data_IF_644852421208
#
_entry.id   IF_644852421208
#
_cell.length_a   1.000
_cell.length_b   1.000
_cell.length_c   1.000
_cell.angle_alpha   90.00
_cell.angle_beta   90.00
_cell.angle_gamma   90.00
#
_symmetry.space_group_name_H-M   'P 1'
#
loop_
_entity.id
_entity.type
_entity.pdbx_description
1 polymer ?
#
# COMPACT_ATOMS: atom_id res chain seq x y z
N UNK A 1 -0.98 -11.87 15.80
CA UNK A 1 -1.01 -10.04 15.41
C UNK A 1 -0.69 -10.62 13.69
N UNK A 2 -1.57 -10.36 13.10
CA UNK A 2 -1.04 -10.67 11.43
C UNK A 2 -1.56 -9.15 10.63
N UNK A 3 -3.07 -9.29 10.92
CA UNK A 3 -3.64 -8.27 9.71
C UNK A 3 -3.35 -6.99 9.96
N UNK A 4 -3.33 -6.33 11.08
CA UNK A 4 -2.94 -4.69 11.73
C UNK A 4 -1.91 -4.74 11.72
N UNK A 5 -0.98 -5.39 11.91
CA UNK A 5 0.31 -5.38 12.62
C UNK A 5 1.75 -5.58 11.43
N UNK A 6 1.15 -6.85 11.01
CA UNK A 6 2.56 -7.65 10.30
C UNK A 6 2.17 -6.81 8.98
N UNK A 7 1.07 -7.05 8.05
CA UNK A 7 0.60 -6.36 6.70
C UNK A 7 1.19 -4.91 6.75
N UNK A 8 0.96 -3.66 7.74
CA UNK A 8 1.19 -2.56 8.22
C UNK A 8 2.48 -2.40 8.49
N UNK A 9 3.25 -3.10 9.30
CA UNK A 9 4.71 -2.77 9.55
C UNK A 9 5.17 -2.83 8.57
N UNK A 10 4.96 -4.01 7.36
CA UNK A 10 5.47 -4.42 6.24
C UNK A 10 5.87 -3.72 4.97
N UNK A 11 3.82 -2.96 5.23
CA UNK A 11 3.98 -1.70 3.94
C UNK A 11 4.73 -0.53 4.58
N UNK A 12 5.04 -0.23 5.81
CA UNK A 12 5.40 1.07 5.83
C UNK A 12 7.16 0.74 6.01
N UNK A 13 7.87 -0.43 6.20
CA UNK A 13 9.29 -0.63 6.11
C UNK A 13 9.83 -0.78 4.38
N UNK A 14 8.80 -1.20 3.35
CA UNK A 14 9.53 -1.16 1.80
C UNK A 14 9.39 0.73 1.84
N UNK A 15 7.99 1.28 2.51
CA UNK A 15 7.38 2.89 2.17
C UNK A 15 8.84 3.55 2.25
N UNK A 16 9.12 3.45 3.32
CA UNK A 16 10.42 4.20 4.29
C UNK A 16 11.93 4.10 3.12
N UNK A 17 11.80 2.64 2.57
CA UNK A 17 13.25 2.53 2.17
C UNK A 17 13.25 2.65 0.74
N UNK A 18 11.95 2.87 -0.14
CA UNK A 18 12.20 3.41 -0.79
C UNK A 18 12.17 5.23 -1.58
N UNK A 19 11.39 5.75 -0.29
CA UNK A 19 11.74 7.27 -0.20
C UNK A 19 13.32 7.20 0.55
N UNK A 20 13.68 6.32 1.10
CA UNK A 20 15.19 6.80 1.33
C UNK A 20 16.31 6.83 0.26
N UNK A 21 15.42 5.88 -0.96
CA UNK A 21 16.70 5.61 -1.92
C UNK A 21 16.32 6.83 -2.93
N UNK A 22 15.29 7.62 -2.81
CA UNK A 22 14.89 8.49 -3.63
C UNK A 22 14.40 10.06 -2.97
N UNK A 23 15.58 10.91 -2.61
CA UNK A 23 15.45 11.44 -2.17
C UNK A 23 14.72 12.86 -2.63
N UNK A 24 14.99 13.24 -3.85
CA UNK A 24 13.96 14.29 -4.61
C UNK A 24 12.48 13.73 -3.96
N UNK A 25 11.91 12.43 -4.49
CA UNK A 25 10.29 12.33 -3.80
C UNK A 25 10.37 12.40 -2.26
N UNK A 26 11.05 12.27 -1.36
CA UNK A 26 10.89 12.03 -0.37
C UNK A 26 11.14 13.93 0.04
N UNK A 27 11.60 14.70 -0.38
CA UNK A 27 11.66 15.88 -0.34
C UNK A 27 10.29 16.83 -0.39
N UNK A 28 9.69 16.16 -1.39
CA UNK A 28 8.45 16.44 -2.33
C UNK A 28 7.23 16.17 -1.02
N UNK A 29 7.66 14.52 -0.82
CA UNK A 29 6.34 14.39 0.47
C UNK A 29 6.75 15.06 1.52
N UNK A 30 8.35 15.22 2.41
CA UNK A 30 8.22 16.35 3.52
C UNK A 30 7.32 17.65 3.05
N UNK A 31 7.37 18.15 2.15
CA UNK A 31 6.74 19.82 1.83
C UNK A 31 5.30 19.95 1.49
N UNK A 32 4.65 18.22 1.14
CA UNK A 32 3.73 17.87 1.17
C UNK A 32 2.92 18.31 2.37
N UNK A 33 3.58 17.28 3.45
CA UNK A 33 2.91 17.16 4.55
C UNK A 33 3.29 18.26 6.01
N UNK A 34 4.21 18.91 5.77
CA UNK A 34 4.69 20.22 5.97
C UNK A 34 3.62 21.43 6.20
N UNK A 35 3.12 21.77 4.58
CA UNK A 35 2.65 22.63 3.94
C UNK A 35 1.15 21.91 4.51
N UNK A 36 0.12 21.01 4.73
CA UNK A 36 -1.02 20.78 4.89
C UNK A 36 -1.24 20.33 6.42
N UNK A 37 -0.07 19.99 7.59
CA UNK A 37 0.08 20.88 8.73
C UNK A 37 0.04 22.07 9.24
N UNK A 38 0.72 22.88 8.50
CA UNK A 38 0.32 24.63 8.85
C UNK A 38 -0.74 24.77 8.20
N UNK A 39 -1.10 24.36 7.40
CA UNK A 39 -2.76 24.63 6.52
C UNK A 39 -4.11 24.64 7.56
N UNK A 40 -3.30 23.43 8.47
CA UNK A 40 -4.12 22.80 9.73
C UNK A 40 -4.10 23.16 11.04
N UNK A 41 -3.20 24.59 11.34
CA UNK A 41 -2.83 24.90 12.60
C UNK A 41 -1.90 24.09 13.55
N UNK A 42 -1.50 22.96 13.00
CA UNK A 42 -0.27 21.98 13.69
C UNK A 42 -1.27 21.16 14.01
N UNK A 43 -2.33 20.77 13.44
CA UNK A 43 -3.18 19.50 13.57
C UNK A 43 -3.54 18.72 12.75
N UNK A 44 -2.49 17.27 12.88
CA UNK A 44 -3.24 16.02 12.45
C UNK A 44 -4.64 15.53 12.21
N UNK A 45 -5.21 15.68 11.25
CA UNK A 45 -6.52 15.55 11.63
C UNK A 45 -7.26 14.31 10.40
N UNK A 46 -8.31 13.72 10.76
CA UNK A 46 -8.44 12.51 9.63
C UNK A 46 -8.75 13.59 8.49
N UNK A 47 -9.33 14.53 8.46
CA UNK A 47 -9.70 16.10 6.79
C UNK A 47 -8.27 16.43 6.25
N UNK A 48 -7.20 16.62 7.16
CA UNK A 48 -5.51 16.74 6.81
C UNK A 48 -4.90 15.70 6.80
N UNK A 49 -5.07 14.40 6.67
CA UNK A 49 -4.70 13.35 5.94
C UNK A 49 -5.30 12.96 4.46
N UNK A 50 -6.36 13.56 4.40
CA UNK A 50 -7.07 13.23 3.11
C UNK A 50 -6.44 14.21 2.33
N UNK A 51 -5.92 15.34 2.63
CA UNK A 51 -4.84 16.84 1.86
C UNK A 51 -3.34 16.04 1.27
N UNK A 52 -3.38 15.23 1.25
CA UNK A 52 -2.01 14.09 1.03
C UNK A 52 -1.84 13.32 0.44
N UNK A 53 -2.23 14.00 -0.95
CA UNK A 53 -2.34 12.94 -2.25
C UNK A 53 -1.03 12.63 -2.87
N UNK A 54 0.28 13.37 -2.63
CA UNK A 54 1.61 12.62 -3.14
C UNK A 54 1.80 11.78 -2.20
N UNK A 55 1.66 11.87 -0.97
CA UNK A 55 1.88 10.76 0.11
C UNK A 55 1.54 9.49 -0.25
N UNK A 56 0.19 9.72 -0.50
CA UNK A 56 -0.67 8.43 -0.94
C UNK A 56 -0.25 8.03 -2.04
N UNK A 57 -0.03 8.36 -3.14
CA UNK A 57 0.87 7.47 -4.38
C UNK A 57 1.89 6.90 -3.94
N UNK A 58 2.84 7.66 -2.70
CA UNK A 58 4.30 7.18 -2.77
C UNK A 58 3.56 6.12 -1.64
N UNK A 59 3.07 5.73 -1.17
CA UNK A 59 2.41 4.71 -0.34
C UNK A 59 1.79 3.71 -1.35
N UNK A 60 1.11 3.54 -2.30
CA UNK A 60 0.48 2.67 -3.13
C UNK A 60 0.87 2.62 -3.98
N UNK A 61 2.27 3.09 -4.54
CA UNK A 61 3.32 2.71 -5.35
C UNK A 61 4.84 1.76 -4.91
N UNK A 62 4.66 2.07 -3.62
CA UNK A 62 5.37 0.81 -2.89
C UNK A 62 4.57 -0.41 -2.27
N UNK A 63 3.62 -0.04 -2.41
CA UNK A 63 2.32 -1.33 -2.07
C UNK A 63 2.26 -2.35 -3.68
N UNK A 64 2.34 -1.26 -4.60
CA UNK A 64 2.37 -1.92 -6.08
C UNK A 64 3.60 -2.78 -6.38
N UNK A 65 5.13 -2.08 -5.83
CA UNK A 65 6.30 -2.91 -6.32
C UNK A 65 6.12 -4.18 -5.42
N UNK A 66 6.38 -3.79 -3.80
CA UNK A 66 6.20 -4.35 -2.34
C UNK A 66 5.04 -5.16 -1.78
N UNK A 67 4.41 -6.13 -2.08
CA UNK A 67 2.86 -6.23 -1.63
C UNK A 67 3.15 -6.84 -0.06
N UNK A 68 2.63 -6.14 1.08
CA UNK A 68 2.89 -6.97 1.82
C UNK A 68 2.25 -8.32 2.45
N UNK A 69 1.60 -8.63 1.36
CA UNK A 69 0.77 -9.75 1.22
C UNK A 69 1.13 -10.35 -0.05
N UNK A 70 1.91 -11.18 -0.53
CA UNK A 70 2.02 -11.60 -2.07
C UNK A 70 1.45 -12.52 -2.82
N UNK A 71 0.68 -13.15 -1.96
CA UNK A 71 -0.09 -13.85 -2.83
C UNK A 71 -1.54 -14.35 -2.21
N UNK A 72 -2.32 -14.06 -2.79
CA UNK A 72 -3.71 -14.68 -2.13
C UNK A 72 -4.31 -16.23 -3.01
N UNK A 73 -4.84 -17.13 -2.17
CA UNK A 73 -4.88 -18.03 -2.90
C UNK A 73 -6.46 -18.63 -2.53
N UNK A 74 -6.98 -19.73 -3.46
CA UNK A 74 -8.21 -20.45 -3.23
C UNK A 74 -8.23 -21.46 -3.51
N UNK A 75 -9.11 -22.38 -3.34
CA UNK A 75 -9.28 -23.87 -3.40
C UNK A 75 -10.38 -24.15 -4.01
N UNK A 76 -10.52 -24.49 -5.36
CA UNK A 76 -11.62 -24.73 -6.15
C UNK A 76 -12.37 -25.52 -5.96
N UNK A 77 -14.07 -25.22 -5.95
CA UNK A 77 -15.50 -26.24 -5.40
C UNK A 77 -15.65 -26.74 -6.43
N UNK A 78 -15.41 -26.52 -7.64
CA UNK A 78 -16.04 -26.60 -9.06
C UNK A 78 -15.13 -26.24 -10.22
N UNK A 79 -15.38 -26.58 -11.39
CA UNK A 79 -14.11 -26.59 -12.56
C UNK A 79 -14.32 -25.05 -12.43
N UNK A 80 -13.20 -24.23 -13.41
CA UNK A 80 -13.21 -22.99 -13.47
C UNK A 80 -12.71 -22.86 -14.68
N UNK A 81 -13.63 -21.93 -15.78
CA UNK A 81 -12.79 -21.18 -16.65
C UNK A 81 -12.15 -20.21 -16.38
N UNK A 82 -11.04 -19.90 -16.94
CA UNK A 82 -10.10 -18.72 -16.79
C UNK A 82 -9.34 -18.33 -18.07
N UNK A 83 -10.49 -17.18 -18.81
CA UNK A 83 -10.17 -16.95 -19.91
C UNK A 83 -10.11 -18.16 -21.08
N UNK A 84 -9.09 -19.08 -22.16
CA UNK A 84 -9.42 -19.65 -22.87
C UNK A 84 -8.83 -20.95 -22.04
N UNK A 85 -8.48 -21.05 -20.80
CA UNK A 85 -8.07 -22.35 -19.78
C UNK A 85 -9.14 -22.71 -19.24
N UNK A 86 -9.34 -24.53 -18.69
CA UNK A 86 -10.13 -24.66 -17.65
C UNK A 86 -9.56 -25.19 -16.64
N UNK A 87 -9.39 -24.68 -15.69
CA UNK A 87 -8.66 -24.89 -14.60
C UNK A 87 -9.83 -26.50 -13.47
N UNK A 88 -9.26 -28.04 -13.76
CA UNK A 88 -10.17 -28.54 -13.31
C UNK A 88 -10.09 -28.63 -11.88
N UNK A 89 -11.18 -28.39 -11.12
CA UNK A 89 -11.30 -29.20 -9.55
C UNK A 89 -11.09 -30.85 -9.16
N UNK A 90 -10.34 -31.00 -8.65
CA UNK A 90 -9.91 -32.25 -8.24
C UNK A 90 -10.36 -32.59 -6.80
N UNK A 91 -11.08 -33.75 -6.74
CA UNK A 91 -12.11 -34.17 -5.73
C UNK A 91 -10.67 -34.86 -4.81
N UNK A 92 -10.10 -34.49 -4.05
CA UNK A 92 -9.18 -35.61 -3.01
C UNK A 92 -10.11 -36.32 -1.85
#
# INVERSE_FOLDING_TARGET
MFEGHDTVAMGLTFAILVLAEHKDVQELVRNEVSAVIDANGGKLTMAALNDMPYLERCLKESLRLYPSVPLISRVLSEDVKIREYLTTYYNN
#
